data_IF_802473608958
#
_entry.id   IF_802473608958
#
_cell.length_a   1.000
_cell.length_b   1.000
_cell.length_c   1.000
_cell.angle_alpha   90.00
_cell.angle_beta   90.00
_cell.angle_gamma   90.00
#
_symmetry.space_group_name_H-M   'P 1'
#
loop_
_entity.id
_entity.type
_entity.pdbx_description
1 polymer ?
#
# COMPACT_ATOMS: atom_id res chain seq x y z
N UNK A 1 -5.11 -12.87 7.96
CA UNK A 1 -3.88 -12.33 8.51
C UNK A 1 -4.31 -12.07 10.18
N UNK A 2 -5.27 -10.89 10.17
CA UNK A 2 -6.38 -10.55 11.86
C UNK A 2 -7.16 -11.63 11.50
N UNK A 3 -7.55 -11.88 10.90
CA UNK A 3 -8.63 -13.09 11.02
C UNK A 3 -8.23 -14.03 11.64
N UNK A 4 -6.64 -14.49 11.91
CA UNK A 4 -6.09 -15.62 12.09
C UNK A 4 -5.67 -15.33 14.06
N UNK A 5 -6.00 -14.16 14.01
CA UNK A 5 -5.83 -13.96 15.41
C UNK A 5 -7.24 -13.54 16.18
N UNK A 6 -8.04 -13.79 15.32
CA UNK A 6 -9.27 -13.86 15.80
C UNK A 6 -10.09 -12.31 16.24
N UNK A 7 -9.28 -11.47 15.81
CA UNK A 7 -9.42 -9.84 15.83
C UNK A 7 -10.64 -9.95 14.51
N UNK A 8 -10.79 -10.10 12.77
CA UNK A 8 -11.52 -10.04 12.45
C UNK A 8 -12.14 -11.15 12.08
N UNK A 9 -13.67 -11.10 11.71
CA UNK A 9 -14.85 -12.37 11.51
C UNK A 9 -14.19 -12.61 9.89
N UNK A 10 -15.29 -13.47 9.61
CA UNK A 10 -15.53 -13.93 8.44
C UNK A 10 -16.08 -12.63 7.53
N UNK A 11 -16.61 -12.13 7.97
CA UNK A 11 -17.69 -10.77 6.95
C UNK A 11 -16.77 -9.68 6.99
N UNK A 12 -15.64 -9.48 7.67
CA UNK A 12 -14.80 -8.35 7.55
C UNK A 12 -14.49 -7.50 8.95
N UNK A 13 -15.79 -7.58 9.43
CA UNK A 13 -16.08 -6.87 11.15
C UNK A 13 -15.00 -7.45 11.95
N UNK A 14 -14.77 -6.23 12.70
CA UNK A 14 -13.90 -6.64 14.23
C UNK A 14 -14.83 -6.98 15.29
N UNK A 15 -13.72 -8.46 16.02
CA UNK A 15 -14.78 -9.01 16.93
C UNK A 15 -15.06 -8.41 18.04
N UNK A 16 -15.36 -8.99 19.20
CA UNK A 16 -15.30 -8.42 20.84
C UNK A 16 -13.90 -8.04 20.77
N UNK A 17 -12.94 -9.23 20.47
CA UNK A 17 -11.76 -9.11 20.97
C UNK A 17 -10.91 -7.82 20.76
N UNK A 18 -11.30 -7.49 19.60
CA UNK A 18 -10.60 -6.60 18.29
C UNK A 18 -11.07 -5.12 19.44
N UNK A 19 -11.99 -5.06 19.43
CA UNK A 19 -13.00 -3.77 20.04
C UNK A 19 -12.16 -3.57 21.83
N UNK A 20 -12.38 -4.74 22.37
CA UNK A 20 -11.85 -4.79 24.12
C UNK A 20 -10.34 -4.10 24.06
N UNK A 21 -9.33 -4.70 23.00
CA UNK A 21 -8.12 -3.79 23.15
C UNK A 21 -7.69 -2.96 22.48
N UNK A 22 -8.80 -2.34 21.83
CA UNK A 22 -8.73 -0.74 20.88
C UNK A 22 -8.13 -1.53 19.76
N UNK A 23 -8.08 -2.58 18.97
CA UNK A 23 -7.00 -2.78 17.70
C UNK A 23 -8.43 -2.29 16.86
N UNK A 24 -9.22 -2.03 16.89
CA UNK A 24 -10.59 -1.79 16.06
C UNK A 24 -11.77 -0.56 17.11
N UNK A 25 -12.13 0.41 16.27
CA UNK A 25 -13.20 0.85 16.37
C UNK A 25 -14.48 0.97 15.49
N UNK A 26 -15.65 0.55 16.00
CA UNK A 26 -16.90 0.59 14.94
C UNK A 26 -17.69 1.99 15.23
N UNK A 27 -17.88 2.67 14.23
CA UNK A 27 -17.76 4.11 14.52
C UNK A 27 -19.76 4.31 14.31
N UNK A 28 -20.22 3.40 13.44
CA UNK A 28 -21.24 3.26 13.13
C UNK A 28 -22.27 1.41 13.48
N UNK A 29 -22.90 1.46 14.00
CA UNK A 29 -23.32 0.03 14.82
C UNK A 29 -24.13 -1.12 13.35
N UNK A 30 -24.72 -0.36 12.68
CA UNK A 30 -25.36 -0.75 11.70
C UNK A 30 -24.48 -1.45 10.27
N UNK A 31 -23.55 -0.99 9.81
CA UNK A 31 -22.46 -0.79 8.92
C UNK A 31 -21.67 -1.97 8.88
N UNK A 32 -22.28 -3.24 8.47
CA UNK A 32 -21.64 -4.40 8.22
C UNK A 32 -19.81 -4.11 8.11
N UNK A 33 -18.84 -4.32 9.03
CA UNK A 33 -17.52 -4.16 8.33
C UNK A 33 -17.10 -2.66 7.56
N UNK A 34 -17.36 -1.61 7.27
CA UNK A 34 -17.42 -0.53 6.70
C UNK A 34 -17.12 0.82 7.43
N UNK A 35 -17.49 1.08 8.33
CA UNK A 35 -17.53 1.75 9.79
C UNK A 35 -16.13 1.10 10.49
N UNK A 36 -15.69 0.50 10.31
CA UNK A 36 -14.41 0.10 11.54
C UNK A 36 -13.14 0.88 11.03
N UNK A 37 -12.44 1.48 11.97
CA UNK A 37 -11.28 1.77 11.71
C UNK A 37 -10.64 1.38 13.12
N UNK A 38 -9.44 0.49 12.43
CA UNK A 38 -8.57 -0.56 12.60
C UNK A 38 -7.05 0.93 13.08
N UNK A 39 -6.34 0.03 14.57
CA UNK A 39 -5.57 0.62 14.67
C UNK A 39 -4.39 0.13 14.53
N UNK A 40 -3.49 1.07 13.29
CA UNK A 40 -2.49 0.90 12.82
C UNK A 40 -1.73 0.19 13.89
N UNK A 41 -0.90 0.79 14.90
CA UNK A 41 -0.04 0.29 15.77
C UNK A 41 -0.18 -0.92 16.29
N UNK A 42 -1.19 -1.44 16.66
CA UNK A 42 -1.90 -2.46 17.14
C UNK A 42 -1.77 -3.85 16.07
N UNK A 43 -2.60 -3.42 15.07
CA UNK A 43 -2.32 -3.91 13.92
C UNK A 43 -1.50 -4.54 13.25
N UNK A 44 -0.08 -3.54 13.20
CA UNK A 44 1.26 -3.77 12.33
C UNK A 44 2.09 -4.61 13.70
N UNK A 45 2.15 -4.63 15.20
CA UNK A 45 2.74 -5.92 15.95
C UNK A 45 1.87 -7.00 15.62
N UNK A 46 0.39 -7.20 15.09
CA UNK A 46 0.27 -8.31 15.16
C UNK A 46 0.78 -8.95 13.56
N UNK A 47 0.19 -8.25 12.50
CA UNK A 47 1.21 -8.58 11.60
C UNK A 47 2.53 -9.12 11.66
N UNK A 48 3.18 -8.06 12.11
CA UNK A 48 4.74 -8.62 12.07
C UNK A 48 5.04 -10.09 12.60
N UNK A 49 4.72 -10.14 13.77
CA UNK A 49 4.79 -11.41 14.80
C UNK A 49 3.77 -12.80 13.67
N UNK A 50 3.16 -12.58 12.68
CA UNK A 50 2.61 -12.97 11.95
C UNK A 50 3.70 -13.48 10.63
N UNK A 51 4.64 -12.77 10.43
CA UNK A 51 5.76 -13.12 9.84
C UNK A 51 5.42 -12.12 8.46
N UNK A 52 4.12 -11.01 8.82
CA UNK A 52 4.37 -10.13 7.74
C UNK A 52 5.31 -8.80 7.99
N UNK A 53 6.00 -8.61 7.60
CA UNK A 53 6.91 -7.06 7.75
C UNK A 53 5.98 -6.06 6.49
N UNK A 54 6.42 -4.65 7.22
CA UNK A 54 6.21 -3.45 6.26
C UNK A 54 7.15 -4.06 4.79
N UNK A 55 6.72 -3.13 3.65
CA UNK A 55 7.83 -3.90 3.22
C UNK A 55 8.62 -2.21 3.08
N UNK A 56 9.74 -2.41 3.69
CA UNK A 56 10.37 -1.58 3.67
C UNK A 56 10.83 -0.05 2.45
N UNK A 57 10.90 1.03 3.22
CA UNK A 57 11.12 2.04 1.91
C UNK A 57 11.43 1.71 0.55
N UNK A 58 13.22 1.11 0.97
CA UNK A 58 13.88 0.59 -0.73
C UNK A 58 12.98 -0.59 -1.09
N UNK A 59 12.29 -1.46 -0.40
CA UNK A 59 11.51 -2.98 -1.35
C UNK A 59 10.63 -2.02 -2.09
N UNK A 60 9.81 -1.05 -1.92
CA UNK A 60 9.10 -0.40 -2.99
C UNK A 60 9.27 0.91 -3.74
N UNK A 61 10.72 1.35 -3.41
CA UNK A 61 11.46 1.99 -4.77
C UNK A 61 11.78 0.94 -5.63
N UNK A 62 12.21 -0.41 -5.06
CA UNK A 62 12.84 -0.91 -6.24
C UNK A 62 11.44 -1.36 -6.90
N UNK A 63 10.23 -1.73 -6.01
CA UNK A 63 9.12 -2.25 -6.89
C UNK A 63 8.29 -1.41 -8.03
N UNK A 64 8.14 -0.15 -7.15
CA UNK A 64 8.15 0.47 -8.26
C UNK A 64 8.59 0.90 -9.11
N UNK A 65 10.11 0.86 -9.57
CA UNK A 65 11.56 1.32 -10.42
C UNK A 65 11.29 -0.02 -11.02
N UNK A 66 11.09 -0.97 -11.09
CA UNK A 66 10.65 -2.74 -11.84
C UNK A 66 10.02 -2.22 -12.58
N UNK A 67 8.65 -2.13 -11.89
CA UNK A 67 7.74 -2.04 -12.91
C UNK A 67 7.01 -0.61 -14.01
N UNK A 68 7.77 0.52 -13.46
CA UNK A 68 7.55 1.49 -14.42
C UNK A 68 8.90 1.44 -15.38
N UNK A 69 9.92 0.60 -15.59
CA UNK A 69 11.12 0.39 -16.35
C UNK A 69 10.58 -0.28 -17.24
N UNK A 70 9.72 -2.10 -16.57
CA UNK A 70 9.11 -2.69 -17.53
C UNK A 70 7.75 -2.23 -18.35
N UNK A 71 7.14 -1.20 -18.09
CA UNK A 71 6.12 -0.67 -18.78
C UNK A 71 6.63 0.53 -19.82
N UNK A 72 7.74 1.02 -19.82
CA UNK A 72 9.01 1.89 -20.17
C UNK A 72 9.52 1.03 -21.01
N UNK A 73 9.74 0.09 -21.17
CA UNK A 73 10.44 -1.10 -22.13
C UNK A 73 9.40 -1.52 -23.24
N UNK A 74 8.21 -1.22 -23.09
CA UNK A 74 6.94 -1.53 -23.96
C UNK A 74 6.85 -3.58 -24.12
N UNK A 75 6.22 -3.79 -22.85
CA UNK A 75 5.92 -5.03 -22.61
C UNK A 75 4.42 -4.84 -23.27
N UNK A 76 4.08 -5.91 -24.47
CA UNK A 76 2.79 -5.39 -25.25
C UNK A 76 1.87 -5.87 -24.57
N UNK A 77 1.63 -6.90 -23.13
CA UNK A 77 1.01 -7.57 -22.28
C UNK A 77 0.09 -6.09 -21.05
N UNK A 78 0.89 -5.07 -21.63
CA UNK A 78 0.09 -4.05 -20.60
C UNK A 78 -0.89 -2.94 -21.31
N UNK A 79 -1.89 -2.89 -21.06
CA UNK A 79 -3.08 -1.92 -21.67
C UNK A 79 -2.61 -0.47 -20.76
N UNK A 80 -2.77 -0.18 -19.56
CA UNK A 80 -1.68 0.85 -18.76
C UNK A 80 -0.90 1.33 -19.34
N UNK A 81 -0.50 2.83 -19.15
CA UNK A 81 0.90 3.41 -19.77
C UNK A 81 1.77 3.69 -18.58
N UNK A 82 3.20 3.60 -18.92
CA UNK A 82 4.02 3.97 -17.12
C UNK A 82 2.92 5.30 -16.27
N UNK A 83 3.13 6.43 -17.19
CA UNK A 83 2.33 7.59 -17.15
C UNK A 83 1.34 7.90 -16.39
N UNK A 84 0.33 6.60 -16.64
CA UNK A 84 -1.22 6.22 -15.60
C UNK A 84 -0.87 5.21 -14.66
N UNK A 85 0.64 4.64 -14.53
CA UNK A 85 0.27 3.84 -13.36
C UNK A 85 1.40 4.48 -11.85
N UNK A 86 1.95 5.82 -12.64
CA UNK A 86 2.83 6.80 -11.99
C UNK A 86 2.02 7.52 -10.82
N UNK A 87 0.76 7.82 -11.21
CA UNK A 87 -0.29 8.44 -10.45
C UNK A 87 -0.58 7.95 -9.59
N UNK A 88 -0.61 6.34 -9.50
CA UNK A 88 -0.63 5.67 -8.48
C UNK A 88 0.81 5.71 -6.95
N UNK A 89 1.74 6.28 -7.82
CA UNK A 89 2.85 6.30 -6.94
C UNK A 89 2.80 7.42 -5.84
N UNK A 90 3.17 6.87 -4.73
CA UNK A 90 3.25 7.77 -3.37
C UNK A 90 4.34 8.90 -3.44
N UNK A 91 3.69 10.30 -3.21
CA UNK A 91 4.41 11.42 -3.50
C UNK A 91 5.75 11.26 -2.73
N UNK A 92 5.70 10.43 -2.05
CA UNK A 92 6.92 10.91 -1.09
C UNK A 92 8.34 9.27 -1.69
N UNK A 93 7.68 8.92 -2.44
CA UNK A 93 8.33 8.15 -3.12
C UNK A 93 9.10 8.44 -4.77
N UNK A 94 8.00 9.55 -5.27
CA UNK A 94 8.63 9.96 -6.49
C UNK A 94 10.22 10.42 -6.77
N UNK A 95 10.90 10.95 -5.68
CA UNK A 95 12.48 11.30 -6.01
C UNK A 95 13.14 10.24 -5.81
N UNK A 96 13.33 9.30 -5.21
CA UNK A 96 13.69 7.93 -4.60
C UNK A 96 13.65 7.10 -5.96
N UNK A 97 12.32 6.80 -6.48
CA UNK A 97 12.02 5.94 -7.83
C UNK A 97 12.97 6.81 -8.97
N UNK A 98 12.41 8.05 -9.20
CA UNK A 98 13.28 8.38 -10.28
C UNK A 98 14.47 8.58 -10.10
N UNK A 99 15.65 9.17 -8.63
CA UNK A 99 17.06 8.08 -8.93
C UNK A 99 17.19 6.78 -9.19
N UNK A 100 16.28 6.11 -8.55
CA UNK A 100 16.67 4.48 -8.79
C UNK A 100 16.94 4.50 -10.86
N UNK A 101 15.66 4.89 -11.10
CA UNK A 101 15.52 4.88 -12.79
C UNK A 101 16.40 5.77 -13.71
N UNK A 102 16.70 6.59 -13.18
CA UNK A 102 18.10 7.36 -13.89
C UNK A 102 19.43 6.35 -13.32
N UNK A 103 19.62 5.61 -12.23
CA UNK A 103 20.67 5.02 -12.05
C UNK A 103 20.52 3.90 -13.20
N UNK A 104 19.54 3.32 -13.26
CA UNK A 104 19.52 1.98 -14.20
C UNK A 104 19.69 2.60 -15.91
N UNK A 105 19.58 3.69 -15.98
CA UNK A 105 19.89 4.55 -17.25
C UNK A 105 18.04 4.08 -17.84
N UNK A 106 17.01 4.37 -17.08
CA UNK A 106 16.12 4.35 -17.75
C UNK A 106 15.80 5.99 -18.09
N UNK A 107 15.04 6.00 -19.38
CA UNK A 107 14.57 7.29 -19.74
C UNK A 107 13.40 7.99 -19.32
N UNK A 108 12.80 6.97 -18.26
CA UNK A 108 11.47 7.58 -18.50
C UNK A 108 11.81 8.08 -16.75
N UNK A 109 10.74 9.30 -16.70
CA UNK A 109 11.17 9.71 -15.31
C UNK A 109 9.50 9.89 -14.94
N UNK A 110 8.93 9.76 -13.90
CA UNK A 110 7.59 10.38 -12.84
C UNK A 110 7.64 11.76 -12.60
N UNK A 111 6.61 12.17 -13.69
CA UNK A 111 6.37 13.38 -13.11
C UNK A 111 5.93 13.54 -12.05
N UNK A 112 5.80 14.45 -10.95
CA UNK A 112 5.59 14.96 -9.59
C UNK A 112 4.20 15.54 -10.34
N UNK A 113 2.80 15.26 -9.69
CA UNK A 113 1.55 15.85 -10.21
C UNK A 113 1.13 16.77 -9.16
N UNK A 114 1.63 18.46 -9.36
CA UNK A 114 1.14 19.47 -8.51
C UNK A 114 -0.17 19.28 -8.66
N UNK A 115 -0.56 18.63 -7.62
CA UNK A 115 -2.35 18.77 -7.65
C UNK A 115 -2.12 20.15 -7.71
N UNK A 116 -2.51 21.24 -8.67
CA UNK A 116 -3.35 22.60 -8.59
C UNK A 116 -4.71 22.88 -7.92
N UNK A 117 -4.16 23.49 -6.49
CA UNK A 117 -5.23 23.40 -5.50
C UNK A 117 -6.33 24.53 -6.37
#
# INVERSE_FOLDING_TARGET
>A
MLEREGWRDRHGCPTPAALDVGAAEQRAPHSKGRSALWNVELCTIVLERQGHHPLSRDQHVNQWTDLLEAMADGSPSITTSADQMAEELPPDLVDAVNQQLNRRGCRYQVQRQVRKA
#
